data_IF_031879707820
#
_entry.id   IF_031879707820
#
_cell.length_a   1.000
_cell.length_b   1.000
_cell.length_c   1.000
_cell.angle_alpha   90.00
_cell.angle_beta   90.00
_cell.angle_gamma   90.00
#
_symmetry.space_group_name_H-M   'P 1'
#
loop_
_entity.id
_entity.type
_entity.pdbx_description
1 polymer ?
#
# COMPACT_ATOMS: atom_id res chain seq x y z
N UNK A 1 52.82 6.80 44.84
CA UNK A 1 51.94 7.14 43.63
C UNK A 1 51.10 5.78 42.86
N UNK A 2 50.70 5.15 44.11
CA UNK A 2 50.24 3.78 43.30
C UNK A 2 48.38 3.53 44.10
N UNK A 3 47.81 4.74 44.16
CA UNK A 3 46.68 4.73 43.92
C UNK A 3 46.01 4.82 43.12
N UNK A 4 46.29 5.55 42.00
CA UNK A 4 45.66 6.13 41.18
C UNK A 4 45.44 5.03 39.77
N UNK A 5 45.74 3.94 39.99
CA UNK A 5 45.62 3.14 38.51
C UNK A 5 44.98 2.00 38.91
N UNK A 6 44.37 1.38 39.88
CA UNK A 6 43.26 0.57 40.13
C UNK A 6 41.71 1.27 39.43
N UNK A 7 41.21 2.77 39.33
CA UNK A 7 40.58 2.65 39.34
C UNK A 7 40.36 3.06 37.57
N UNK A 8 41.26 2.61 36.57
CA UNK A 8 40.96 2.76 35.10
C UNK A 8 40.92 1.35 34.58
N UNK A 9 41.26 0.33 35.53
CA UNK A 9 40.63 -1.39 34.59
C UNK A 9 39.71 -1.63 35.20
N UNK A 10 38.11 -1.08 36.44
CA UNK A 10 37.55 -1.35 36.63
C UNK A 10 36.38 -1.23 35.57
N UNK A 11 36.63 0.03 34.74
CA UNK A 11 35.82 0.32 33.69
C UNK A 11 35.51 0.28 32.49
N UNK A 12 36.35 -0.65 32.02
CA UNK A 12 36.81 -1.45 30.53
C UNK A 12 35.62 -2.27 30.74
N UNK A 13 35.06 -3.06 31.56
CA UNK A 13 34.06 -4.40 31.52
C UNK A 13 32.83 -3.41 30.79
N UNK A 14 32.15 -2.40 31.51
CA UNK A 14 31.14 -2.41 30.95
C UNK A 14 30.81 -1.40 29.83
N UNK A 15 31.99 -0.90 29.11
CA UNK A 15 31.69 -0.01 27.98
C UNK A 15 31.87 -1.46 26.75
N UNK A 16 32.55 -3.16 27.14
CA UNK A 16 32.69 -4.04 26.22
C UNK A 16 31.13 -4.84 26.56
N UNK A 17 30.22 -4.94 28.04
CA UNK A 17 29.29 -5.78 27.62
C UNK A 17 28.50 -4.78 26.96
N UNK A 18 27.87 -3.60 27.13
CA UNK A 18 26.95 -3.31 26.79
C UNK A 18 27.37 -2.65 25.31
N UNK A 19 28.03 -2.77 24.34
CA UNK A 19 28.44 -3.45 23.20
C UNK A 19 27.78 -4.62 22.50
N UNK A 20 27.77 -5.85 23.01
CA UNK A 20 27.00 -6.69 22.67
C UNK A 20 25.61 -6.88 22.48
N UNK A 21 25.10 -6.21 23.23
CA UNK A 21 23.49 -6.03 24.02
C UNK A 21 23.15 -5.02 23.07
N UNK A 22 23.74 -4.04 22.67
CA UNK A 22 23.50 -3.47 21.58
C UNK A 22 23.35 -3.84 19.56
N UNK A 23 24.61 -4.90 19.88
CA UNK A 23 24.31 -4.85 18.30
C UNK A 23 23.49 -6.37 18.88
N UNK A 24 23.44 -7.39 19.49
CA UNK A 24 22.03 -7.43 19.56
C UNK A 24 20.91 -7.46 19.35
N UNK A 25 20.75 -6.33 19.53
CA UNK A 25 19.40 -5.54 19.66
C UNK A 25 19.45 -5.73 18.05
N UNK A 26 20.31 -4.63 17.74
CA UNK A 26 20.57 -4.45 16.22
C UNK A 26 20.00 -5.38 15.30
N UNK A 27 20.41 -6.51 15.38
CA UNK A 27 20.21 -8.02 14.52
C UNK A 27 18.95 -8.29 14.73
N UNK A 28 18.47 -8.28 16.06
CA UNK A 28 17.01 -8.97 16.43
C UNK A 28 16.22 -7.65 15.36
N UNK A 29 16.33 -6.84 15.87
CA UNK A 29 15.60 -5.69 15.05
C UNK A 29 15.68 -5.85 13.63
N UNK A 30 16.71 -6.38 13.18
CA UNK A 30 16.95 -6.44 11.36
C UNK A 30 16.16 -7.70 10.90
N UNK A 31 16.09 -8.61 11.53
CA UNK A 31 15.41 -9.80 11.34
C UNK A 31 13.99 -9.78 11.28
N UNK A 32 13.44 -8.58 12.59
CA UNK A 32 12.32 -8.59 12.90
C UNK A 32 11.72 -7.30 11.15
N UNK A 33 12.51 -6.95 11.10
CA UNK A 33 12.06 -6.23 9.58
C UNK A 33 12.18 -7.21 8.38
N UNK A 34 12.99 -7.71 8.41
CA UNK A 34 12.99 -8.86 6.96
C UNK A 34 12.06 -9.54 7.10
N UNK A 35 11.40 -10.29 8.13
CA UNK A 35 9.70 -10.83 8.45
C UNK A 35 8.95 -10.24 8.25
N UNK A 36 8.47 -8.83 8.70
CA UNK A 36 7.77 -7.75 7.80
C UNK A 36 7.48 -7.64 6.41
N UNK A 37 9.01 -7.29 6.01
CA UNK A 37 9.19 -6.99 4.67
C UNK A 37 8.81 -8.10 3.85
N UNK A 38 8.82 -9.19 3.96
CA UNK A 38 8.49 -10.43 3.77
C UNK A 38 6.67 -10.55 3.57
N UNK A 39 6.30 -10.36 4.74
CA UNK A 39 4.72 -10.56 5.28
C UNK A 39 4.29 -9.31 4.00
N UNK A 40 4.68 -8.40 3.79
CA UNK A 40 3.61 -7.40 3.52
C UNK A 40 4.41 -7.31 1.87
N UNK A 41 5.00 -8.25 1.23
CA UNK A 41 5.19 -8.76 0.24
C UNK A 41 4.05 -10.01 0.08
N UNK A 42 3.79 -10.84 0.87
CA UNK A 42 3.18 -11.70 0.51
C UNK A 42 1.45 -11.77 0.96
N UNK A 43 1.95 -10.25 1.18
CA UNK A 43 -0.24 -9.61 1.18
C UNK A 43 -0.39 -8.72 0.52
N UNK A 44 0.78 -8.74 -0.36
CA UNK A 44 0.72 -7.84 -1.42
C UNK A 44 0.46 -5.87 -1.36
N UNK A 45 1.22 -5.84 -0.08
CA UNK A 45 1.26 -4.38 0.59
C UNK A 45 2.71 -3.98 -0.18
N UNK A 46 3.23 -4.45 -0.56
CA UNK A 46 5.05 -4.65 -1.05
C UNK A 46 4.73 -4.66 -2.51
N UNK A 47 5.40 -3.96 -3.61
CA UNK A 47 5.34 -4.47 -4.80
C UNK A 47 6.31 -4.22 -5.03
N UNK A 48 7.51 -4.66 -5.35
CA UNK A 48 8.16 -4.42 -6.15
C UNK A 48 8.76 -3.70 -7.49
N UNK A 49 7.75 -4.08 -8.55
CA UNK A 49 7.27 -3.51 -9.78
C UNK A 49 7.02 -1.84 -10.04
N UNK A 50 6.94 -1.53 -8.99
CA UNK A 50 6.28 0.12 -8.75
C UNK A 50 7.38 1.13 -8.86
N UNK A 51 7.67 1.69 -10.00
CA UNK A 51 9.32 2.78 -10.09
C UNK A 51 9.23 3.74 -8.96
N UNK A 52 8.30 4.14 -8.35
CA UNK A 52 8.05 5.40 -7.65
C UNK A 52 8.21 5.62 -6.39
N UNK A 53 9.20 5.68 -5.82
CA UNK A 53 9.74 6.52 -4.55
C UNK A 53 11.19 6.38 -4.61
N UNK A 54 12.08 7.25 -3.74
CA UNK A 54 13.17 7.55 -3.73
C UNK A 54 14.39 6.87 -2.40
N UNK A 55 13.05 6.09 -2.01
CA UNK A 55 13.90 5.47 -0.97
C UNK A 55 13.07 4.56 0.10
N UNK A 56 13.56 2.96 0.12
CA UNK A 56 13.24 1.85 0.41
C UNK A 56 12.26 1.99 1.87
N UNK A 57 12.92 2.84 2.85
CA UNK A 57 12.01 3.44 4.34
C UNK A 57 10.94 3.86 3.84
N UNK A 58 10.70 4.81 2.81
CA UNK A 58 8.94 5.49 3.05
C UNK A 58 8.02 4.12 1.82
N UNK A 59 8.41 3.34 1.08
CA UNK A 59 7.61 2.44 0.87
C UNK A 59 7.50 1.23 2.04
N UNK A 60 8.31 0.85 2.70
CA UNK A 60 8.01 0.23 4.14
C UNK A 60 6.86 1.17 5.40
N UNK A 61 7.01 1.86 5.37
CA UNK A 61 6.14 3.01 6.01
C UNK A 61 5.08 2.88 5.76
N UNK A 62 4.38 3.02 4.73
CA UNK A 62 3.39 3.39 4.17
C UNK A 62 2.80 2.27 3.74
N UNK A 63 3.69 0.97 3.57
CA UNK A 63 3.07 -0.55 3.34
C UNK A 63 2.46 -0.97 4.73
N UNK A 64 3.54 -0.27 6.07
CA UNK A 64 2.89 -0.47 7.40
C UNK A 64 1.44 0.33 7.70
N UNK A 65 1.31 1.52 7.45
CA UNK A 65 0.40 2.14 7.82
C UNK A 65 -0.87 1.41 7.14
N UNK A 66 -0.69 0.88 5.58
CA UNK A 66 -2.05 0.34 4.90
C UNK A 66 -2.32 -0.74 5.88
N UNK A 67 -1.55 -1.99 6.21
CA UNK A 67 -1.75 -3.41 6.50
C UNK A 67 -2.25 -2.57 8.61
N UNK A 68 -1.58 -1.86 9.04
CA UNK A 68 -2.43 -1.26 10.07
C UNK A 68 -3.50 -0.43 10.02
N UNK A 69 -3.93 0.18 8.94
CA UNK A 69 -5.47 0.72 8.89
C UNK A 69 -6.39 -0.74 8.43
N UNK A 70 -6.27 -1.34 7.20
CA UNK A 70 -6.80 -3.13 7.61
C UNK A 70 -6.92 -3.87 8.84
N UNK A 71 -6.10 -4.05 9.65
CA UNK A 71 -5.84 -4.83 11.01
C UNK A 71 -6.23 -3.74 12.12
N UNK A 72 -6.96 -2.69 11.72
CA UNK A 72 -7.90 -1.63 12.73
C UNK A 72 -6.85 -1.36 14.06
N UNK A 73 -5.70 -1.35 13.81
CA UNK A 73 -4.48 -0.74 14.84
C UNK A 73 -4.61 0.27 14.48
N UNK A 74 -3.54 1.46 15.49
CA UNK A 74 -3.42 2.83 15.26
C UNK A 74 -2.28 3.14 14.38
N UNK A 75 -2.43 3.93 13.46
CA UNK A 75 -1.69 4.34 12.25
C UNK A 75 -0.53 4.90 12.34
N UNK A 76 -0.01 4.60 12.86
CA UNK A 76 1.64 4.93 12.35
C UNK A 76 3.00 5.04 11.75
N UNK A 77 2.31 3.55 10.95
CA UNK A 77 3.83 3.80 10.15
C UNK A 77 5.30 3.13 9.93
N UNK A 78 5.24 2.81 11.67
CA UNK A 78 6.17 2.41 12.30
C UNK A 78 5.87 0.82 12.85
N UNK A 79 7.52 0.05 12.68
CA UNK A 79 6.84 -1.35 13.18
C UNK A 79 6.70 -1.74 14.54
N UNK A 80 5.76 -1.50 14.90
CA UNK A 80 5.53 -1.57 16.83
C UNK A 80 5.24 -2.87 16.62
N UNK A 81 5.33 -3.13 18.50
CA UNK A 81 5.14 -4.60 18.87
C UNK A 81 3.73 -5.08 18.68
N UNK A 82 2.56 -4.03 18.75
CA UNK A 82 1.52 -4.54 18.73
C UNK A 82 1.27 -4.60 17.02
N UNK A 83 1.49 -4.14 15.95
CA UNK A 83 2.05 -4.60 14.53
C UNK A 83 2.50 -5.53 14.40
N UNK A 84 3.77 -6.39 14.53
CA UNK A 84 4.48 -7.55 14.63
C UNK A 84 3.38 -8.88 15.52
N UNK A 85 2.86 -8.49 16.85
CA UNK A 85 1.85 -9.55 16.93
C UNK A 85 1.14 -9.79 16.41
N UNK A 86 0.27 -8.79 15.46
CA UNK A 86 -1.08 -8.84 14.97
C UNK A 86 -0.29 -9.48 13.44
N UNK A 87 0.84 -9.42 12.82
CA UNK A 87 0.99 -9.98 12.00
C UNK A 87 1.64 -11.59 11.93
N UNK A 88 2.27 -12.14 13.22
CA UNK A 88 2.55 -13.24 13.88
C UNK A 88 1.34 -14.15 14.01
N UNK A 89 0.23 -13.73 14.05
CA UNK A 89 -1.51 -14.24 14.17
C UNK A 89 -1.63 -15.26 13.14
N UNK A 90 -1.73 -16.38 13.37
CA UNK A 90 -2.45 -17.45 12.00
C UNK A 90 -3.55 -16.53 11.80
N UNK A 91 -3.39 -16.79 9.72
CA UNK A 91 -4.10 -16.26 8.23
C UNK A 91 -4.10 -17.04 7.64
N UNK A 92 -5.52 -16.83 6.73
CA UNK A 92 -5.52 -16.85 5.50
C UNK A 92 -4.29 -16.61 4.30
N UNK A 93 -4.03 -17.16 3.38
CA UNK A 93 -3.04 -17.23 2.59
C UNK A 93 -3.30 -16.40 1.68
N UNK A 94 -4.54 -15.48 1.60
CA UNK A 94 -5.29 -15.15 0.45
C UNK A 94 -4.40 -13.37 0.64
N UNK A 95 -3.86 -13.05 -0.28
CA UNK A 95 -3.96 -11.59 -0.19
C UNK A 95 -4.30 -10.24 0.03
N UNK A 96 -4.40 -9.18 0.71
CA UNK A 96 -5.29 -8.15 1.68
C UNK A 96 -5.43 -7.14 0.22
N UNK A 97 -4.57 -6.94 -0.56
CA UNK A 97 -4.56 -5.81 -1.46
C UNK A 97 -5.06 -5.97 -2.81
N UNK A 98 -5.41 -7.49 -3.26
CA UNK A 98 -5.88 -8.01 -4.76
C UNK A 98 -7.59 -7.51 -5.03
N UNK A 99 -8.00 -6.77 -3.98
CA UNK A 99 -9.58 -5.84 -4.28
C UNK A 99 -9.48 -4.39 -4.62
N UNK A 100 -8.07 -3.82 -4.62
CA UNK A 100 -8.17 -2.29 -4.48
C UNK A 100 -8.19 -2.01 -5.55
N UNK A 101 -7.10 -2.07 -6.80
CA UNK A 101 -7.26 -1.95 -8.08
C UNK A 101 -8.45 -2.08 -8.43
N UNK A 102 -9.39 -3.09 -8.73
CA UNK A 102 -10.53 -3.35 -9.50
C UNK A 102 -11.67 -2.44 -8.36
N UNK A 103 -11.41 -2.67 -7.22
CA UNK A 103 -12.88 -1.65 -6.42
C UNK A 103 -12.53 -0.17 -6.96
N UNK A 104 -10.82 0.42 -6.97
CA UNK A 104 -10.45 1.44 -7.42
C UNK A 104 -10.77 2.18 -8.90
N UNK A 105 -10.84 1.06 -9.89
CA UNK A 105 -11.30 1.02 -11.13
C UNK A 105 -12.77 1.37 -11.08
N UNK A 106 -13.27 0.24 -10.46
CA UNK A 106 -15.36 0.51 -10.52
C UNK A 106 -15.84 2.18 -9.94
N UNK A 107 -14.66 2.41 -8.63
CA UNK A 107 -15.02 3.95 -7.96
C UNK A 107 -14.71 4.92 -8.88
N UNK A 108 -14.02 5.17 -9.71
CA UNK A 108 -13.26 5.74 -10.52
C UNK A 108 -14.13 6.00 -11.69
N UNK A 109 -14.76 4.77 -12.34
CA UNK A 109 -15.11 4.50 -13.18
C UNK A 109 -17.00 5.58 -12.71
N UNK A 110 -17.21 5.29 -11.89
CA UNK A 110 -18.80 5.87 -11.24
C UNK A 110 -18.30 7.67 -11.34
N UNK A 111 -16.85 7.53 -11.00
CA UNK A 111 -17.05 9.86 -11.28
C UNK A 111 -16.23 9.90 -12.31
N UNK A 112 -15.70 9.14 -13.06
CA UNK A 112 -15.68 9.74 -14.41
C UNK A 112 -16.49 9.83 -15.53
N UNK A 113 -17.36 9.78 -15.26
CA UNK A 113 -18.80 10.82 -15.67
C UNK A 113 -19.52 9.64 -16.56
N UNK A 114 -20.17 9.95 -16.70
CA UNK A 114 -21.95 9.24 -17.63
C UNK A 114 -21.64 10.28 -19.02
N UNK A 115 -20.63 10.48 -19.87
CA UNK A 115 -20.32 11.59 -20.61
C UNK A 115 -20.67 11.03 -22.03
N UNK A 116 -21.61 9.55 -22.21
CA UNK A 116 -22.05 8.70 -23.66
C UNK A 116 -23.28 8.29 -23.59
N UNK A 117 -23.85 9.05 -22.94
CA UNK A 117 -25.57 8.57 -23.07
C UNK A 117 -25.39 9.03 -24.37
N UNK A 118 -25.21 8.82 -26.05
CA UNK A 118 -25.58 9.11 -26.81
C UNK A 118 -26.95 9.93 -26.88
N UNK A 119 -27.14 11.24 -27.25
CA UNK A 119 -27.94 12.24 -27.19
C UNK A 119 -29.12 11.12 -28.19
N UNK A 120 -30.16 10.84 -27.80
CA UNK A 120 -30.96 10.00 -28.20
C UNK A 120 -31.62 10.69 -29.14
N UNK A 121 -31.40 10.51 -30.83
CA UNK A 121 -31.78 11.65 -31.61
C UNK A 121 -32.88 11.45 -32.13
N UNK A 122 -33.81 12.26 -31.51
CA UNK A 122 -35.42 12.11 -31.73
C UNK A 122 -35.34 12.04 -33.47
N UNK A 123 -35.84 10.90 -33.64
CA UNK A 123 -36.34 10.20 -35.21
C UNK A 123 -37.95 10.61 -35.29
N UNK A 124 -38.10 12.29 -35.53
CA UNK A 124 -39.10 13.04 -36.26
C UNK A 124 -38.70 11.93 -37.83
N UNK A 125 -39.96 10.95 -37.90
CA UNK A 125 -40.22 10.06 -39.15
C UNK A 125 -41.00 11.53 -39.87
N UNK A 126 -40.67 12.05 -40.69
CA UNK A 126 -41.63 13.13 -41.86
C UNK A 126 -42.50 11.87 -42.57
N UNK A 127 -43.80 11.56 -42.39
CA UNK A 127 -44.79 10.93 -43.22
C UNK A 127 -44.65 12.04 -44.03
N UNK A 128 -45.08 10.96 -45.67
CA UNK A 128 -44.89 11.74 -47.08
C UNK A 128 -46.02 12.52 -47.20
N UNK A 129 -46.29 13.17 -48.08
CA UNK A 129 -47.07 13.39 -49.04
C UNK A 129 -46.23 13.58 -50.56
N UNK A 130 -46.77 12.57 -51.31
CA UNK A 130 -46.49 12.10 -52.49
C UNK A 130 -48.26 12.90 -53.03
N UNK A 131 -47.66 13.94 -53.97
CA UNK A 131 -48.44 14.42 -55.03
C UNK A 131 -47.77 14.38 -56.50
N UNK A 132 -48.22 13.16 -56.84
CA UNK A 132 -47.68 13.18 -58.44
C UNK A 132 -49.30 13.54 -59.00
N UNK A 133 -49.43 14.98 -59.86
CA UNK A 133 -49.90 15.02 -60.58
C UNK A 133 -49.57 15.30 -62.09
N UNK A 134 -49.33 14.11 -62.91
CA UNK A 134 -48.64 14.03 -64.19
C UNK A 134 -50.18 14.91 -64.59
N UNK A 135 -50.09 15.01 -66.02
CA UNK A 135 -51.31 15.14 -67.35
C UNK A 135 -51.86 16.31 -67.34
N UNK A 136 -51.73 17.33 -68.34
CA UNK A 136 -51.65 16.65 -69.79
C UNK A 136 -51.40 18.44 -70.79
N UNK A 137 -50.33 18.09 -71.87
CA UNK A 137 -49.91 19.16 -73.02
C UNK A 137 -51.32 19.68 -73.27
N UNK A 138 -50.93 20.85 -74.13
CA UNK A 138 -51.22 21.88 -75.20
C UNK A 138 -50.29 22.88 -75.25
#
# INVERSE_FOLDING_TARGET
MAARVGLLLRTLPLLLWGGLDAQLAQRVGQELRREAEAFLEKYGYLNEQVPQSPTSSLRFSKAIREFQWVSQLPISGVLDPATLRQMMRPRCGVADTNSQAPWTERVSALFAGHQTKMRRKKRFARQDLTIQRSVTDT
#
